data_IF_316638507782
#
_entry.id   IF_316638507782
#
_cell.length_a   1.000
_cell.length_b   1.000
_cell.length_c   1.000
_cell.angle_alpha   90.00
_cell.angle_beta   90.00
_cell.angle_gamma   90.00
#
_symmetry.space_group_name_H-M   'P 1'
#
loop_
_entity.id
_entity.type
_entity.pdbx_description
1 polymer ?
#
# COMPACT_ATOMS: atom_id res chain seq x y z
N UNK A 1 4.45 -34.92 -46.90
CA UNK A 1 4.20 -34.34 -45.13
C UNK A 1 4.83 -35.19 -44.21
N UNK A 2 5.14 -36.59 -44.62
CA UNK A 2 5.77 -37.25 -43.33
C UNK A 2 7.68 -36.77 -43.57
N UNK A 3 8.03 -36.64 -44.81
CA UNK A 3 9.09 -36.42 -45.19
C UNK A 3 10.05 -35.10 -44.09
N UNK A 4 9.14 -34.24 -43.98
CA UNK A 4 9.78 -32.98 -43.75
C UNK A 4 10.21 -33.15 -42.26
N UNK A 5 8.86 -33.67 -41.20
CA UNK A 5 8.82 -34.32 -40.30
C UNK A 5 10.22 -35.24 -39.32
N UNK A 6 10.41 -36.52 -40.47
CA UNK A 6 11.17 -36.63 -40.25
C UNK A 6 12.56 -36.57 -40.41
N UNK A 7 13.24 -35.38 -41.48
CA UNK A 7 13.89 -34.63 -41.50
C UNK A 7 14.15 -33.59 -40.16
N UNK A 8 12.87 -33.03 -39.56
CA UNK A 8 13.32 -31.87 -38.51
C UNK A 8 13.56 -32.83 -37.20
N UNK A 9 13.16 -34.31 -37.25
CA UNK A 9 13.32 -34.96 -35.78
C UNK A 9 14.58 -35.53 -35.47
N UNK A 10 15.39 -35.73 -36.91
CA UNK A 10 16.56 -36.35 -37.31
C UNK A 10 17.54 -35.30 -36.83
N UNK A 11 17.47 -33.66 -37.13
CA UNK A 11 18.00 -32.37 -37.01
C UNK A 11 17.88 -32.51 -35.14
N UNK A 12 17.08 -32.38 -34.65
CA UNK A 12 16.86 -32.24 -33.53
C UNK A 12 17.78 -33.57 -32.91
N UNK A 13 18.04 -34.72 -33.24
CA UNK A 13 18.94 -36.07 -31.71
C UNK A 13 20.00 -35.69 -33.11
N UNK A 14 20.14 -35.18 -33.85
CA UNK A 14 22.11 -34.72 -34.48
C UNK A 14 22.63 -33.84 -33.42
N UNK A 15 21.48 -32.95 -33.46
CA UNK A 15 22.06 -31.23 -32.48
C UNK A 15 22.24 -32.45 -31.08
N UNK A 16 20.89 -32.67 -30.73
CA UNK A 16 21.25 -33.08 -28.54
C UNK A 16 22.11 -34.27 -28.55
N UNK A 17 22.76 -35.13 -30.10
CA UNK A 17 24.15 -35.90 -30.03
C UNK A 17 25.04 -35.55 -29.86
N UNK A 18 25.38 -33.62 -30.48
CA UNK A 18 26.24 -33.27 -30.20
C UNK A 18 26.82 -32.46 -29.04
N UNK A 19 25.40 -32.15 -28.79
CA UNK A 19 25.56 -31.39 -27.13
C UNK A 19 26.26 -31.96 -26.42
N UNK A 20 25.62 -33.52 -26.00
CA UNK A 20 26.00 -34.49 -25.46
C UNK A 20 27.17 -35.16 -25.21
N UNK A 21 28.53 -35.34 -27.01
CA UNK A 21 29.50 -35.20 -26.84
C UNK A 21 30.18 -34.00 -26.03
N UNK A 22 29.46 -32.88 -25.92
CA UNK A 22 30.02 -31.77 -25.18
C UNK A 22 30.55 -31.71 -24.02
N UNK A 23 29.31 -32.48 -23.34
CA UNK A 23 28.98 -32.91 -22.46
C UNK A 23 30.37 -33.56 -21.40
N UNK A 24 31.14 -33.23 -20.75
CA UNK A 24 32.35 -34.42 -19.88
C UNK A 24 31.78 -35.83 -19.11
N UNK A 25 32.06 -36.63 -19.01
CA UNK A 25 31.78 -38.23 -18.71
C UNK A 25 30.78 -37.66 -17.11
N UNK A 26 31.45 -36.21 -16.65
CA UNK A 26 31.07 -36.46 -14.92
C UNK A 26 29.49 -35.01 -15.53
N UNK A 27 29.53 -34.98 -16.21
CA UNK A 27 28.36 -34.14 -16.04
C UNK A 27 26.90 -34.53 -15.48
N UNK A 28 26.77 -36.11 -15.41
CA UNK A 28 25.46 -36.73 -14.64
C UNK A 28 25.56 -36.43 -13.63
N UNK A 29 26.96 -36.48 -12.68
CA UNK A 29 27.27 -36.55 -11.40
C UNK A 29 27.24 -34.95 -10.84
N UNK A 30 27.49 -33.84 -11.71
CA UNK A 30 27.52 -32.44 -11.79
C UNK A 30 26.24 -31.93 -11.62
N UNK A 31 25.23 -32.48 -12.03
CA UNK A 31 23.36 -32.09 -12.80
C UNK A 31 22.55 -32.67 -11.27
N UNK A 32 23.41 -34.08 -11.16
CA UNK A 32 22.43 -34.52 -9.66
C UNK A 32 22.86 -33.75 -8.31
N UNK A 33 24.66 -33.77 -7.98
CA UNK A 33 25.05 -32.60 -7.08
C UNK A 33 24.02 -31.13 -7.61
N UNK A 34 23.93 -30.99 -8.57
CA UNK A 34 23.20 -29.10 -8.34
C UNK A 34 21.89 -29.38 -8.27
N UNK A 35 21.02 -30.19 -8.54
CA UNK A 35 20.06 -30.80 -8.14
C UNK A 35 19.74 -31.14 -6.47
N UNK A 36 20.76 -31.86 -5.97
CA UNK A 36 20.89 -31.99 -4.15
C UNK A 36 20.79 -30.71 -3.74
N UNK A 37 22.07 -30.17 -3.77
CA UNK A 37 22.09 -28.32 -3.75
C UNK A 37 21.33 -27.82 -3.31
N UNK A 38 20.91 -27.64 -4.51
CA UNK A 38 19.25 -26.48 -5.18
C UNK A 38 18.51 -27.04 -3.66
N UNK A 39 17.91 -28.21 -3.78
CA UNK A 39 17.04 -28.91 -2.81
C UNK A 39 17.27 -28.78 -1.11
N UNK A 40 19.02 -28.79 -1.39
CA UNK A 40 19.19 -28.49 0.40
C UNK A 40 19.45 -27.23 0.77
N UNK A 41 19.66 -26.10 -0.06
CA UNK A 41 19.14 -24.53 0.11
C UNK A 41 17.82 -24.49 0.08
N UNK A 42 16.58 -24.77 -0.60
CA UNK A 42 15.44 -24.86 -0.41
C UNK A 42 14.83 -25.37 1.44
N UNK A 43 15.36 -26.39 1.53
CA UNK A 43 14.97 -27.03 2.46
C UNK A 43 15.32 -25.93 3.69
N UNK A 44 16.93 -25.44 3.76
CA UNK A 44 17.24 -24.63 4.88
C UNK A 44 16.19 -23.51 5.09
N UNK A 45 15.46 -23.09 4.16
CA UNK A 45 15.14 -21.74 3.96
C UNK A 45 13.29 -21.91 4.94
N UNK A 46 12.86 -23.26 3.74
CA UNK A 46 11.76 -23.22 4.13
C UNK A 46 11.54 -24.06 5.44
N UNK A 47 12.05 -25.04 5.95
CA UNK A 47 12.20 -25.86 6.75
C UNK A 47 12.63 -25.47 8.34
N UNK A 48 11.49 -25.09 9.42
CA UNK A 48 12.37 -25.16 10.90
C UNK A 48 12.63 -26.05 12.03
N UNK A 49 14.20 -26.02 12.06
CA UNK A 49 14.47 -27.48 12.77
C UNK A 49 14.47 -27.60 14.05
N UNK A 50 13.77 -28.45 14.83
CA UNK A 50 14.10 -28.18 16.40
C UNK A 50 15.62 -28.01 17.00
N UNK A 51 15.64 -27.07 17.96
CA UNK A 51 16.62 -26.66 18.42
C UNK A 51 18.18 -26.37 17.72
N UNK A 52 17.87 -25.85 16.41
CA UNK A 52 18.44 -25.27 15.33
C UNK A 52 18.21 -23.45 15.40
N UNK A 53 19.01 -22.60 15.79
CA UNK A 53 18.71 -21.33 15.73
C UNK A 53 18.07 -20.94 14.20
N UNK A 54 16.61 -20.83 13.92
CA UNK A 54 16.43 -20.05 12.87
C UNK A 54 17.04 -18.80 12.74
N UNK A 55 17.50 -19.53 11.26
CA UNK A 55 17.95 -17.66 10.53
C UNK A 55 16.91 -16.33 10.64
N UNK A 56 17.28 -15.26 11.48
CA UNK A 56 16.97 -14.01 11.45
C UNK A 56 16.54 -13.64 10.49
N UNK A 57 15.36 -13.83 9.83
CA UNK A 57 14.74 -13.03 8.73
C UNK A 57 14.69 -11.61 9.21
N UNK A 58 14.73 -10.08 8.89
CA UNK A 58 13.95 -9.29 9.37
C UNK A 58 12.40 -9.83 9.43
N UNK A 59 11.54 -9.92 8.33
CA UNK A 59 10.17 -10.09 8.46
C UNK A 59 9.85 -10.97 10.18
N UNK A 60 10.95 -12.47 10.05
CA UNK A 60 10.64 -13.38 11.29
C UNK A 60 10.67 -12.40 12.57
N UNK A 61 11.48 -11.34 12.61
CA UNK A 61 11.71 -10.69 14.11
C UNK A 61 11.09 -9.93 14.27
N UNK A 62 10.64 -8.90 13.06
CA UNK A 62 9.56 -8.01 13.34
C UNK A 62 8.02 -8.98 13.47
N UNK A 63 7.86 -9.95 12.58
CA UNK A 63 6.35 -10.58 13.07
C UNK A 63 6.43 -11.30 14.78
N UNK A 64 7.66 -11.50 15.01
CA UNK A 64 8.29 -12.26 16.30
C UNK A 64 7.61 -10.63 17.62
N UNK A 65 8.11 -9.26 17.62
CA UNK A 65 7.87 -8.62 17.72
C UNK A 65 6.50 -7.77 18.25
N UNK A 66 5.92 -8.18 17.01
CA UNK A 66 4.11 -7.76 16.62
C UNK A 66 3.55 -8.25 17.45
N UNK A 67 3.45 -9.60 17.09
CA UNK A 67 2.64 -10.74 17.99
C UNK A 67 3.28 -11.54 18.68
N UNK A 68 4.43 -11.06 19.79
CA UNK A 68 5.00 -10.93 20.92
C UNK A 68 3.34 -10.72 21.91
N UNK A 69 3.02 -11.57 23.48
CA UNK A 69 2.02 -11.29 23.97
C UNK A 69 2.49 -10.22 24.92
N UNK A 70 4.01 -9.96 25.13
CA UNK A 70 3.64 -8.86 25.75
C UNK A 70 3.98 -7.28 25.30
N UNK A 71 4.86 -7.50 23.91
CA UNK A 71 5.22 -6.68 22.81
C UNK A 71 3.77 -5.88 21.92
N UNK A 72 3.32 -6.70 21.77
CA UNK A 72 1.69 -6.99 20.99
C UNK A 72 1.14 -6.14 20.99
N UNK A 73 0.75 -5.78 22.68
CA UNK A 73 -0.28 -4.66 23.11
C UNK A 73 -0.11 -3.62 23.51
N UNK A 74 1.29 -3.50 23.97
CA UNK A 74 1.86 -1.57 23.52
C UNK A 74 2.31 -1.04 22.24
N UNK A 75 2.62 -2.49 21.16
CA UNK A 75 2.31 -1.96 19.69
C UNK A 75 0.97 -1.63 19.62
N UNK A 76 -0.16 -2.49 19.64
CA UNK A 76 -1.37 -1.93 19.30
C UNK A 76 -1.88 -0.68 19.35
N UNK A 77 -1.56 -0.27 21.18
CA UNK A 77 -1.55 0.99 21.70
C UNK A 77 -1.16 2.08 20.76
N UNK A 78 0.06 1.73 20.41
CA UNK A 78 0.58 3.04 19.72
C UNK A 78 0.53 3.48 18.49
N UNK A 79 0.17 2.20 17.82
CA UNK A 79 -0.96 2.31 16.60
C UNK A 79 -1.85 2.78 16.68
N UNK A 80 -3.03 2.62 17.76
CA UNK A 80 -4.21 2.73 17.53
C UNK A 80 -4.20 4.63 17.90
N UNK A 81 -3.00 5.00 19.05
CA UNK A 81 -2.60 6.40 19.31
C UNK A 81 -2.65 6.89 17.99
N UNK A 82 -1.61 6.49 17.20
CA UNK A 82 -1.13 7.33 15.88
C UNK A 82 -2.36 7.60 14.87
N UNK A 83 -3.17 6.23 15.00
CA UNK A 83 -4.15 6.95 13.99
C UNK A 83 -4.62 7.51 14.48
N UNK A 84 -5.40 7.19 16.16
CA UNK A 84 -6.33 8.31 16.58
C UNK A 84 -5.95 10.08 16.57
N UNK A 85 -4.19 10.35 16.61
CA UNK A 85 -3.76 11.57 16.71
C UNK A 85 -3.67 11.92 14.91
N UNK A 86 -3.55 10.85 14.11
CA UNK A 86 -3.47 11.48 12.75
C UNK A 86 -4.88 12.01 12.22
N UNK A 87 -6.16 11.32 12.50
CA UNK A 87 -7.46 11.28 12.57
C UNK A 87 -8.10 12.72 12.77
N UNK A 88 -7.36 12.72 14.26
CA UNK A 88 -7.93 14.06 15.01
C UNK A 88 -7.45 15.33 14.92
N UNK A 89 -6.07 15.35 14.90
CA UNK A 89 -4.91 16.37 14.39
C UNK A 89 -5.26 16.50 12.88
N UNK A 90 -5.17 15.55 12.23
CA UNK A 90 -4.77 15.80 10.53
C UNK A 90 -5.81 16.45 9.81
N UNK A 91 -7.53 16.14 10.76
CA UNK A 91 -8.36 16.77 10.34
C UNK A 91 -8.37 18.41 10.48
N UNK A 92 -7.80 18.48 11.45
CA UNK A 92 -7.61 20.47 11.43
C UNK A 92 -6.85 21.29 10.05
N UNK A 93 -6.09 20.58 9.78
CA UNK A 93 -5.87 21.08 8.55
C UNK A 93 -6.67 21.38 7.16
N UNK A 94 -7.50 20.21 6.42
CA UNK A 94 -8.27 20.16 5.76
C UNK A 94 -9.60 20.85 6.26
N UNK A 95 -9.73 20.71 7.66
CA UNK A 95 -11.02 21.67 8.08
C UNK A 95 -10.65 22.97 7.93
N UNK A 96 -9.62 23.83 8.11
CA UNK A 96 -9.51 25.32 8.06
C UNK A 96 -9.10 25.43 6.57
N UNK A 97 -8.83 24.99 5.68
CA UNK A 97 -8.67 25.43 4.32
C UNK A 97 -10.29 25.11 3.66
N UNK A 98 -11.11 23.98 3.93
CA UNK A 98 -12.77 24.36 3.56
C UNK A 98 -13.51 25.55 4.47
N UNK A 99 -12.80 25.99 5.74
CA UNK A 99 -13.40 27.72 6.17
C UNK A 99 -12.69 28.34 5.33
N UNK A 100 -11.56 28.69 5.18
CA UNK A 100 -11.16 29.67 4.20
C UNK A 100 -11.64 29.65 3.43
N UNK A 101 -11.59 28.44 2.24
CA UNK A 101 -12.74 28.49 1.02
C UNK A 101 -14.12 28.69 1.48
N UNK A 102 -14.94 28.39 1.90
CA UNK A 102 -16.74 28.45 2.08
C UNK A 102 -16.97 30.25 2.53
N UNK A 103 -16.30 30.14 4.21
CA UNK A 103 -16.16 31.56 4.89
C UNK A 103 -15.62 32.48 4.59
N UNK A 104 -14.48 32.11 4.24
CA UNK A 104 -13.38 33.65 4.07
C UNK A 104 -13.37 34.04 2.29
N UNK A 105 -13.95 32.95 1.35
CA UNK A 105 -13.82 33.68 0.03
C UNK A 105 -15.06 33.40 -0.40
N UNK A 106 -16.06 32.82 -0.45
CA UNK A 106 -17.53 32.20 -1.07
C UNK A 106 -18.47 33.26 -0.81
N UNK A 107 -18.40 33.04 0.83
CA UNK A 107 -19.14 33.98 1.63
C UNK A 107 -19.19 35.89 1.56
N UNK A 108 -18.52 36.28 1.14
CA UNK A 108 -18.19 37.49 0.82
C UNK A 108 -18.27 38.18 -0.46
N UNK A 109 -17.92 37.15 -1.21
CA UNK A 109 -18.55 37.15 -2.84
C UNK A 109 -19.47 36.93 -3.24
N UNK A 110 -20.55 35.91 -2.48
CA UNK A 110 -21.98 36.16 -2.70
C UNK A 110 -23.00 37.47 -1.69
N UNK A 111 -22.20 37.94 -1.01
CA UNK A 111 -22.80 39.17 -0.18
C UNK A 111 -22.54 40.33 -1.13
N UNK A 112 -21.33 40.39 -1.64
CA UNK A 112 -21.03 41.31 -2.73
C UNK A 112 -21.40 41.35 -4.16
N UNK A 113 -22.48 40.04 -4.56
CA UNK A 113 -22.88 40.19 -5.38
C UNK A 113 -24.22 40.51 -5.50
N UNK A 114 -24.94 39.81 -4.63
CA UNK A 114 -26.20 39.72 -3.79
C UNK A 114 -26.40 41.76 -3.59
N UNK A 115 -25.94 42.07 -3.22
CA UNK A 115 -25.21 43.80 -3.14
C UNK A 115 -25.53 44.15 -4.61
N UNK A 116 -24.91 43.91 -5.57
CA UNK A 116 -24.51 43.94 -6.81
C UNK A 116 -26.09 43.89 -7.60
N UNK A 117 -26.37 42.85 -7.38
CA UNK A 117 -27.45 42.86 -8.04
C UNK A 117 -29.00 43.39 -7.45
N UNK A 118 -28.43 44.10 -6.66
CA UNK A 118 -30.10 45.23 -5.45
C UNK A 118 -30.72 44.06 -4.94
N UNK A 119 -30.49 42.88 -4.68
CA UNK A 119 -31.16 42.12 -3.67
C UNK A 119 -31.85 42.63 -2.39
N UNK A 120 -33.22 42.10 -2.03
CA UNK A 120 -33.75 42.58 -0.80
C UNK A 120 -33.09 42.23 0.61
N UNK A 121 -32.66 43.26 1.19
CA UNK A 121 -32.05 42.90 2.46
C UNK A 121 -32.45 41.35 3.69
N UNK A 122 -33.76 41.37 3.87
CA UNK A 122 -34.27 40.01 4.14
C UNK A 122 -34.22 38.91 3.67
N UNK A 123 -34.02 38.70 2.37
CA UNK A 123 -34.04 37.59 0.98
C UNK A 123 -32.41 37.17 1.29
N UNK A 124 -31.70 37.96 0.98
CA UNK A 124 -29.72 38.02 1.24
C UNK A 124 -29.54 37.33 2.74
N UNK A 125 -29.99 38.46 3.22
CA UNK A 125 -30.04 37.71 5.31
C UNK A 125 -30.83 36.04 5.22
N UNK A 126 -31.45 36.05 5.14
CA UNK A 126 -32.36 34.80 5.17
C UNK A 126 -31.34 33.24 4.36
N UNK A 127 -31.13 33.83 2.86
CA UNK A 127 -30.07 32.58 2.20
C UNK A 127 -28.96 32.87 2.72
N UNK A 128 -27.97 34.13 2.51
CA UNK A 128 -26.89 34.05 2.74
C UNK A 128 -26.29 33.86 4.06
N UNK A 129 -26.97 34.84 4.62
CA UNK A 129 -26.48 34.91 6.03
C UNK A 129 -26.77 34.07 7.33
N UNK A 130 -27.67 33.33 6.88
CA UNK A 130 -28.48 32.36 7.80
C UNK A 130 -28.37 30.93 6.93
N UNK A 131 -28.84 30.50 6.06
CA UNK A 131 -28.71 29.06 5.43
C UNK A 131 -27.33 28.72 4.84
N UNK A 132 -26.78 29.67 4.15
CA UNK A 132 -25.69 29.37 3.27
C UNK A 132 -24.25 29.23 4.31
N UNK A 133 -24.46 30.28 5.60
CA UNK A 133 -23.07 30.85 6.37
C UNK A 133 -23.36 29.72 7.43
N UNK A 134 -24.80 28.91 7.83
CA UNK A 134 -25.37 28.10 8.68
C UNK A 134 -24.60 26.52 8.43
N UNK A 135 -24.93 26.51 6.89
CA UNK A 135 -24.25 25.15 6.70
C UNK A 135 -22.61 25.12 6.44
N UNK A 136 -22.38 26.16 5.76
CA UNK A 136 -20.53 26.38 5.72
C UNK A 136 -20.23 26.24 7.31
N UNK A 137 -20.96 27.11 8.54
CA UNK A 137 -20.10 26.62 9.61
C UNK A 137 -20.07 24.98 10.09
N UNK A 138 -21.69 24.71 9.84
CA UNK A 138 -21.46 22.71 10.18
C UNK A 138 -20.80 22.14 9.15
N UNK A 139 -20.68 22.07 8.17
CA UNK A 139 -19.47 21.53 7.05
C UNK A 139 -18.14 21.79 7.98
N UNK A 140 -18.13 22.95 8.33
CA UNK A 140 -16.51 23.42 8.55
C UNK A 140 -16.22 23.09 10.42
N UNK A 141 -17.12 22.96 11.35
CA UNK A 141 -17.42 22.42 12.13
C UNK A 141 -17.30 20.54 12.81
N UNK A 142 -18.05 19.90 11.92
CA UNK A 142 -17.48 18.89 11.91
C UNK A 142 -16.96 17.94 11.30
N UNK A 143 -15.66 18.56 10.69
CA UNK A 143 -14.48 18.30 10.51
C UNK A 143 -13.88 19.74 12.12
N UNK A 144 -13.11 19.34 13.25
CA UNK A 144 -13.00 19.84 13.66
C UNK A 144 -12.07 21.53 13.76
N UNK A 145 -11.99 23.02 13.48
CA UNK A 145 -11.05 23.59 13.82
C UNK A 145 -11.70 24.62 14.76
N UNK A 146 -11.04 24.42 16.17
CA UNK A 146 -10.33 25.46 17.30
C UNK A 146 -9.91 24.99 18.26
N UNK A 147 -8.76 25.33 17.63
CA UNK A 147 -7.50 25.86 18.67
C UNK A 147 -7.04 27.22 18.34
#
# INVERSE_FOLDING_TARGET
MSTSRDAHVEEILTTARTLRSQLGTDFHEQLVEAVYATAARITDRAVIKPGEKARLTLDRTIDRLVTSRLWGFPIMFLLFAVMFWLTISGANVPSAMIAWLLIDTIYPLLREGAAAIGLPWWLWGLVIDGMYLGTAWVLSVMLPPMA
#
